data_IF_896958690875
#
_entry.id   IF_896958690875
#
_cell.length_a   1.000
_cell.length_b   1.000
_cell.length_c   1.000
_cell.angle_alpha   90.00
_cell.angle_beta   90.00
_cell.angle_gamma   90.00
#
_symmetry.space_group_name_H-M   'P 1'
#
loop_
_entity.id
_entity.type
_entity.pdbx_description
1 polymer ?
#
# COMPACT_ATOMS: atom_id res chain seq x y z
N UNK A 1 -23.18 -6.23 -19.25
CA UNK A 1 -22.76 -4.65 -18.25
C UNK A 1 -22.62 -4.77 -17.15
N UNK A 2 -23.59 -5.84 -15.55
CA UNK A 2 -22.90 -5.73 -14.64
C UNK A 2 -21.87 -5.99 -14.07
N UNK A 3 -21.32 -6.77 -14.99
CA UNK A 3 -19.75 -7.27 -14.42
C UNK A 3 -18.78 -5.93 -14.69
N UNK A 4 -18.77 -5.49 -15.46
CA UNK A 4 -17.84 -4.42 -16.01
C UNK A 4 -17.99 -3.37 -14.61
N UNK A 5 -18.85 -3.17 -14.49
CA UNK A 5 -19.50 -2.18 -13.20
C UNK A 5 -18.85 -2.48 -12.29
N UNK A 6 -18.63 -4.11 -11.94
CA UNK A 6 -18.25 -4.88 -10.51
C UNK A 6 -16.76 -4.64 -10.35
N UNK A 7 -15.71 -4.05 -11.98
CA UNK A 7 -14.53 -4.21 -11.66
C UNK A 7 -14.59 -2.51 -11.78
N UNK A 8 -14.74 -2.13 -12.78
CA UNK A 8 -14.03 -0.80 -12.81
C UNK A 8 -14.37 0.21 -11.33
N UNK A 9 -15.74 -0.20 -10.70
CA UNK A 9 -16.44 0.53 -10.14
C UNK A 9 -15.32 0.81 -8.94
N UNK A 10 -15.05 -0.33 -7.78
CA UNK A 10 -14.18 -0.72 -6.91
C UNK A 10 -12.79 -0.11 -7.50
N UNK A 11 -12.18 0.05 -8.31
CA UNK A 11 -11.34 0.40 -8.87
C UNK A 11 -11.22 1.64 -8.70
N UNK A 12 -11.97 2.22 -9.66
CA UNK A 12 -12.14 3.56 -9.37
C UNK A 12 -12.18 4.41 -8.03
N UNK A 13 -13.29 3.87 -7.17
CA UNK A 13 -13.34 4.12 -5.77
C UNK A 13 -11.97 3.92 -5.25
N UNK A 14 -11.42 2.94 -5.46
CA UNK A 14 -9.93 2.83 -4.66
C UNK A 14 -8.96 3.76 -4.84
N UNK A 15 -8.81 4.10 -6.06
CA UNK A 15 -7.77 4.50 -6.58
C UNK A 15 -8.18 6.44 -5.76
N UNK A 16 -9.81 6.78 -5.93
CA UNK A 16 -10.27 7.96 -5.54
C UNK A 16 -9.49 7.90 -4.34
N UNK A 17 -9.98 6.96 -3.45
CA UNK A 17 -9.98 6.74 -1.98
C UNK A 17 -8.28 7.22 -1.62
N UNK A 18 -7.35 6.47 -2.73
CA UNK A 18 -5.91 6.38 -2.17
C UNK A 18 -5.53 7.67 -2.75
N UNK A 19 -6.04 8.54 -3.61
CA UNK A 19 -5.54 10.27 -3.89
C UNK A 19 -6.14 10.49 -2.46
N UNK A 20 -6.95 10.53 -1.96
CA UNK A 20 -7.83 10.95 -0.87
C UNK A 20 -6.39 11.15 0.16
N UNK A 21 -6.79 9.64 0.48
CA UNK A 21 -5.48 9.56 1.82
C UNK A 21 -4.31 10.02 1.43
N UNK A 22 -3.84 10.38 0.45
CA UNK A 22 -2.41 10.80 0.16
C UNK A 22 -1.57 11.60 0.86
N UNK A 23 -2.30 13.23 1.23
CA UNK A 23 -2.34 14.21 1.89
C UNK A 23 -1.57 13.65 3.54
N UNK A 24 -2.86 13.10 3.90
CA UNK A 24 -3.24 12.70 5.02
C UNK A 24 -1.72 11.22 5.59
N UNK A 25 -1.53 10.43 4.90
CA UNK A 25 -0.96 9.77 5.16
C UNK A 25 0.50 10.19 4.80
N UNK A 26 0.92 10.96 3.40
CA UNK A 26 2.62 11.32 3.57
C UNK A 26 2.55 12.54 4.51
N UNK A 27 1.80 13.53 4.84
CA UNK A 27 1.85 14.31 6.31
C UNK A 27 2.32 13.21 7.63
N UNK A 28 1.67 12.45 7.81
CA UNK A 28 2.56 11.84 8.84
C UNK A 28 3.49 11.04 8.45
N UNK A 29 3.58 10.46 7.27
CA UNK A 29 5.19 9.84 7.04
C UNK A 29 6.17 10.72 7.01
N UNK A 30 6.11 12.56 6.36
CA UNK A 30 7.09 13.23 6.58
C UNK A 30 7.41 13.62 8.13
N UNK A 31 6.47 13.83 8.62
CA UNK A 31 6.48 14.32 10.22
C UNK A 31 7.25 13.25 10.83
N UNK A 32 6.78 12.07 10.33
CA UNK A 32 7.52 10.86 11.77
C UNK A 32 8.88 10.33 10.65
N UNK A 33 9.83 11.39 10.00
CA UNK A 33 10.72 11.39 8.94
C UNK A 33 10.88 10.23 8.79
N UNK A 34 9.66 9.02 7.75
CA UNK A 34 10.29 7.85 7.20
C UNK A 34 11.17 7.37 6.27
N UNK A 35 12.15 8.43 6.43
CA UNK A 35 12.64 7.89 5.45
C UNK A 35 14.22 7.49 5.21
N UNK A 36 14.69 6.84 4.63
CA UNK A 36 15.85 6.18 4.59
C UNK A 36 16.91 6.99 5.32
N UNK A 37 18.17 6.53 6.34
CA UNK A 37 18.93 7.00 7.58
C UNK A 37 20.45 7.16 6.35
N UNK A 38 20.30 5.38 6.61
CA UNK A 38 21.72 5.18 6.04
C UNK A 38 21.96 4.64 4.58
N UNK A 39 22.96 5.05 3.92
CA UNK A 39 23.41 4.41 2.16
C UNK A 39 23.98 3.42 2.76
N UNK A 40 23.78 2.29 1.66
CA UNK A 40 23.90 0.87 1.41
C UNK A 40 25.57 0.65 1.25
N UNK A 41 25.87 0.38 2.62
CA UNK A 41 27.85 0.27 3.33
C UNK A 41 28.49 -0.73 2.27
N UNK A 42 27.97 -1.36 1.94
CA UNK A 42 28.96 -3.09 1.66
C UNK A 42 28.07 -3.48 0.57
N UNK A 43 28.45 -4.30 -0.60
CA UNK A 43 27.61 -5.12 -1.54
C UNK A 43 28.12 -6.31 -1.18
N UNK A 44 26.96 -7.20 -1.88
CA UNK A 44 26.52 -8.56 -1.63
C UNK A 44 27.77 -9.36 -1.30
N UNK A 45 29.00 -9.17 -1.61
CA UNK A 45 29.99 -9.53 -1.85
C UNK A 45 31.36 -9.21 -0.44
N UNK A 46 30.63 -8.49 0.52
CA UNK A 46 31.19 -7.89 1.61
C UNK A 46 32.39 -6.39 1.43
N UNK A 47 32.48 -6.34 0.07
CA UNK A 47 33.49 -4.98 0.24
C UNK A 47 32.70 -3.53 0.03
N UNK A 48 33.15 -2.73 0.40
CA UNK A 48 32.81 -1.65 0.27
C UNK A 48 31.80 -1.15 -1.02
N UNK A 49 30.68 -0.82 -0.76
CA UNK A 49 29.72 0.00 -2.01
C UNK A 49 29.91 1.32 -2.20
N UNK A 50 31.23 1.52 -3.10
CA UNK A 50 31.64 2.91 -3.18
C UNK A 50 30.84 3.61 -4.26
N UNK A 51 30.69 2.77 -5.66
CA UNK A 51 29.74 3.45 -6.51
C UNK A 51 28.65 3.50 -5.63
N UNK A 52 27.51 2.74 -5.55
CA UNK A 52 26.36 2.99 -4.94
C UNK A 52 26.84 4.07 -4.06
N UNK A 53 27.38 4.25 -2.97
CA UNK A 53 27.38 5.29 -2.28
C UNK A 53 27.52 7.04 -2.73
N UNK A 54 28.74 6.56 -3.84
CA UNK A 54 28.79 7.71 -4.89
C UNK A 54 28.02 8.20 -5.85
N UNK A 55 27.12 7.30 -6.02
CA UNK A 55 25.97 7.90 -7.05
C UNK A 55 24.48 8.17 -6.43
N UNK A 56 23.92 7.23 -5.40
CA UNK A 56 23.38 7.52 -4.60
C UNK A 56 23.77 8.15 -3.53
N UNK A 57 23.64 9.07 -3.14
CA UNK A 57 23.95 10.52 -1.92
C UNK A 57 22.44 10.15 -1.26
N UNK A 58 21.62 8.80 -0.89
CA UNK A 58 20.48 9.08 -0.76
C UNK A 58 20.27 9.40 0.73
N UNK A 59 21.37 9.92 1.61
CA UNK A 59 21.67 10.59 3.00
C UNK A 59 20.87 12.09 2.48
N UNK A 60 20.86 12.50 1.58
CA UNK A 60 19.82 13.86 1.21
C UNK A 60 18.37 13.91 1.05
N UNK A 61 18.23 12.57 0.50
CA UNK A 61 16.83 12.71 0.16
C UNK A 61 15.80 12.32 0.89
N UNK A 62 15.44 13.76 1.18
CA UNK A 62 14.22 12.94 2.32
C UNK A 62 13.03 12.51 2.23
N UNK A 63 12.54 11.79 1.38
CA UNK A 63 11.34 10.92 0.66
C UNK A 63 11.33 10.16 1.59
N UNK A 64 9.62 9.67 1.94
CA UNK A 64 9.33 8.81 2.77
C UNK A 64 8.85 7.72 1.98
N UNK A 65 9.97 6.50 2.74
CA UNK A 65 9.43 5.10 2.70
C UNK A 65 8.00 4.44 3.16
N UNK A 66 7.23 3.96 2.36
CA UNK A 66 5.95 2.92 2.97
C UNK A 66 4.94 3.89 2.36
N UNK A 67 4.83 4.38 0.85
CA UNK A 67 4.15 4.94 0.07
C UNK A 67 3.38 3.79 -0.01
N UNK A 68 3.23 2.52 -0.16
CA UNK A 68 2.78 1.20 -0.26
C UNK A 68 1.40 1.04 0.74
N UNK A 69 1.45 1.80 1.72
CA UNK A 69 0.35 1.79 2.71
C UNK A 69 -1.09 2.30 2.15
N UNK A 70 -1.12 3.55 1.34
CA UNK A 70 -2.05 4.21 0.42
C UNK A 70 -2.52 3.50 -0.42
N UNK A 71 -2.05 2.13 -1.28
CA UNK A 71 -2.61 1.35 -2.26
C UNK A 71 -2.83 0.21 -1.37
N UNK A 72 -2.63 -0.28 -0.48
CA UNK A 72 -3.08 -1.79 0.28
C UNK A 72 -4.48 -1.39 0.99
N UNK A 73 -3.83 -0.10 1.53
CA UNK A 73 -5.14 0.89 2.49
C UNK A 73 -6.25 1.07 2.02
N UNK A 74 -6.03 1.98 0.69
CA UNK A 74 -7.25 1.82 0.20
C UNK A 74 -7.92 0.85 -0.36
N UNK A 75 -7.38 -0.44 -1.14
CA UNK A 75 -7.90 -1.78 -1.36
C UNK A 75 -8.72 -2.22 -0.48
N UNK A 76 -7.81 -2.11 1.16
CA UNK A 76 -8.77 -2.76 2.13
C UNK A 76 -10.24 -2.46 2.69
N UNK A 77 -9.66 -0.72 2.52
CA UNK A 77 -10.97 0.41 2.79
C UNK A 77 -12.39 0.40 2.07
N UNK A 78 -12.25 0.30 0.46
CA UNK A 78 -12.91 -0.14 0.01
C UNK A 78 -13.64 -1.16 -0.14
N UNK A 79 -12.46 -2.24 -0.29
CA UNK A 79 -13.70 -3.74 0.26
C UNK A 79 -14.39 -3.59 1.24
N UNK A 80 -13.51 -3.31 2.10
CA UNK A 80 -14.32 -3.69 3.52
C UNK A 80 -15.97 -2.48 3.43
N UNK A 81 -15.78 -1.40 2.56
CA UNK A 81 -17.28 -0.21 2.56
C UNK A 81 -18.38 -1.04 2.06
N UNK A 82 -17.26 -1.80 0.66
CA UNK A 82 -18.35 -2.79 -0.08
C UNK A 82 -19.17 -4.07 0.56
N UNK A 83 -18.39 -4.83 1.11
CA UNK A 83 -18.76 -5.72 2.06
C UNK A 83 -19.84 -5.18 3.33
N UNK A 84 -19.64 -4.09 3.86
CA UNK A 84 -20.41 -3.45 5.14
C UNK A 84 -21.25 -2.83 4.18
N UNK A 85 -21.75 -2.52 3.38
CA UNK A 85 -22.87 -1.99 2.56
C UNK A 85 -23.54 -2.73 2.06
N UNK A 86 -23.26 -3.98 1.79
CA UNK A 86 -24.13 -4.95 1.29
C UNK A 86 -24.56 -5.89 2.48
N UNK A 87 -24.48 -5.26 4.06
CA UNK A 87 -24.68 -6.20 5.36
C UNK A 87 -25.90 -5.16 5.06
N UNK A 88 -26.17 -3.73 5.05
CA UNK A 88 -26.99 -3.10 5.17
C UNK A 88 -27.89 -2.98 4.09
N UNK A 89 -28.02 -2.58 3.11
CA UNK A 89 -28.80 -3.16 1.67
C UNK A 89 -28.64 -4.17 0.97
N UNK A 90 -29.63 -5.24 1.20
CA UNK A 90 -29.64 -6.31 0.52
C UNK A 90 -29.91 -6.72 -1.06
N UNK A 91 -30.09 -5.48 -1.59
CA UNK A 91 -30.46 -5.81 -3.27
C UNK A 91 -29.21 -5.33 -4.46
N UNK A 92 -28.98 -3.97 -3.70
CA UNK A 92 -28.15 -3.42 -4.81
C UNK A 92 -26.21 -3.61 -3.86
N UNK A 93 -26.54 -4.04 -2.55
CA UNK A 93 -25.49 -3.81 -2.14
C UNK A 93 -24.56 -5.33 -2.41
N UNK A 94 -25.46 -6.67 -2.47
CA UNK A 94 -25.59 -7.98 -2.57
C UNK A 94 -24.66 -7.67 -3.95
N UNK A 95 -25.39 -7.21 -4.98
CA UNK A 95 -24.96 -7.02 -6.62
C UNK A 95 -23.46 -6.24 -6.49
N UNK A 96 -23.29 -5.22 -5.59
CA UNK A 96 -21.89 -4.11 -5.77
C UNK A 96 -20.64 -4.98 -4.65
N UNK A 97 -20.98 -5.73 -3.92
CA UNK A 97 -20.06 -6.74 -3.18
C UNK A 97 -19.85 -7.87 -3.95
N UNK A 98 -18.29 -7.81 -3.76
CA UNK A 98 -17.23 -8.28 -5.00
C UNK A 98 -16.43 -9.16 -3.78
N UNK A 99 -16.40 -9.47 -2.48
CA UNK A 99 -15.73 -9.80 -1.85
C UNK A 99 -16.58 -11.71 -1.95
N UNK A 100 -15.80 -12.00 -2.50
CA UNK A 100 -16.23 -13.62 -2.38
C UNK A 100 -15.32 -14.47 -2.02
N UNK A 101 -16.14 -15.69 -1.71
CA UNK A 101 -14.76 -16.95 -1.16
C UNK A 101 -14.26 -17.85 -2.01
N UNK A 102 -14.51 -17.79 -3.62
CA UNK A 102 -14.46 -18.29 -4.76
C UNK A 102 -13.43 -17.66 -5.71
N UNK A 103 -13.34 -16.38 -4.83
CA UNK A 103 -13.09 -15.46 -5.89
C UNK A 103 -11.60 -14.34 -5.26
N UNK A 104 -11.96 -13.46 -4.47
CA UNK A 104 -11.51 -12.28 -3.87
C UNK A 104 -10.71 -12.78 -2.60
N UNK A 105 -11.43 -13.24 -1.73
CA UNK A 105 -10.57 -13.73 -0.31
C UNK A 105 -9.22 -13.98 -0.27
N UNK A 106 -8.69 -15.14 -1.36
CA UNK A 106 -7.47 -15.51 -1.64
C UNK A 106 -6.32 -14.51 -1.85
N UNK A 107 -6.94 -13.73 -2.93
CA UNK A 107 -6.11 -12.11 -3.60
C UNK A 107 -5.89 -11.34 -2.28
N UNK A 108 -6.92 -11.29 -1.52
CA UNK A 108 -6.87 -10.02 -0.45
C UNK A 108 -6.10 -10.78 0.45
N UNK A 109 -6.17 -11.49 0.80
CA UNK A 109 -5.52 -11.88 2.04
C UNK A 109 -4.25 -12.14 1.62
N UNK A 110 -3.48 -12.33 0.41
CA UNK A 110 -2.42 -12.26 -0.64
C UNK A 110 -1.60 -11.02 -0.10
N UNK A 111 -2.50 -10.17 -0.98
CA UNK A 111 -2.11 -8.90 -0.79
C UNK A 111 -1.92 -7.99 0.24
N UNK A 112 -2.58 -8.21 1.43
CA UNK A 112 -2.43 -8.15 2.91
C UNK A 112 -1.63 -9.01 4.02
N UNK A 113 -1.06 -9.65 3.73
CA UNK A 113 -0.10 -10.34 3.80
C UNK A 113 1.48 -9.95 3.47
N UNK A 114 1.68 -10.20 2.16
CA UNK A 114 2.44 -9.29 1.66
C UNK A 114 2.42 -7.92 1.95
N UNK A 115 1.70 -6.85 1.74
CA UNK A 115 1.88 -5.47 2.29
C UNK A 115 2.27 -5.37 3.70
N UNK A 116 2.03 -5.79 4.74
CA UNK A 116 2.36 -6.61 5.95
C UNK A 116 4.00 -6.82 6.03
N UNK A 117 4.46 -7.40 5.58
CA UNK A 117 5.61 -8.30 5.03
C UNK A 117 6.79 -6.91 5.06
N UNK A 118 6.48 -6.59 3.91
CA UNK A 118 6.74 -5.03 3.09
C UNK A 118 6.70 -4.26 4.09
N UNK A 119 5.96 -3.85 4.69
CA UNK A 119 5.51 -2.61 5.71
C UNK A 119 6.82 -2.74 6.88
N UNK A 120 6.44 -3.79 7.33
CA UNK A 120 7.98 -4.43 8.67
C UNK A 120 9.05 -4.32 8.06
N UNK A 121 9.52 -4.54 6.96
CA UNK A 121 10.40 -4.47 6.17
C UNK A 121 11.11 -2.84 6.09
N UNK A 122 10.29 -2.15 5.11
CA UNK A 122 10.48 -0.86 5.23
C UNK A 122 10.78 0.04 6.63
N UNK A 123 9.95 -0.20 7.23
CA UNK A 123 9.79 0.31 9.22
C UNK A 123 11.19 -0.09 9.60
N UNK A 124 11.75 -1.27 9.72
CA UNK A 124 13.01 -1.50 9.78
C UNK A 124 14.31 -0.72 9.55
N UNK A 125 14.39 -0.73 8.00
CA UNK A 125 14.87 0.03 7.42
C UNK A 125 14.95 1.50 7.32
N UNK A 126 13.61 2.53 8.08
CA UNK A 126 13.67 3.44 8.52
C UNK A 126 14.23 3.78 10.15
N UNK A 127 14.12 2.11 10.97
CA UNK A 127 14.46 2.52 11.98
C UNK A 127 15.88 2.68 12.22
N UNK A 128 16.92 1.25 11.37
CA UNK A 128 18.30 1.02 11.48
C UNK A 128 19.08 2.79 11.13
#
# INVERSE_FOLDING_TARGET
MIDVVKVLLPATAAFAVGIALTPVVAHFLYRHKAWKKKSVGYTTDGHEATLTRALHNDEGRRTPRMGGIVVWGSVALVTTGFWLFSALDGALGEKLNFLSRGQTWLPLAALLVGALIGLVDDLLAVLD
#
